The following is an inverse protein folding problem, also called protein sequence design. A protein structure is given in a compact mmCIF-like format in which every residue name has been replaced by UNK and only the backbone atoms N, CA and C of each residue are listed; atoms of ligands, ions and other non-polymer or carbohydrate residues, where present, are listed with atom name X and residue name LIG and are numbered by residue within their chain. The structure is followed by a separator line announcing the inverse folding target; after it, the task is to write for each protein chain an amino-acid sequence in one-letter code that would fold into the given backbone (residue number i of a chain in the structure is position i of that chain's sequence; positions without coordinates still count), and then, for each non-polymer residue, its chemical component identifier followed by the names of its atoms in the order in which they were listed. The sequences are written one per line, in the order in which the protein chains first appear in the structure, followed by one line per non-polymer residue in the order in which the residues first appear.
data_IF_705129678198
#
_entry.id   IF_705129678198
#
_cell.length_a   1.000
_cell.length_b   1.000
_cell.length_c   1.000
_cell.angle_alpha   90.00
_cell.angle_beta   90.00
_cell.angle_gamma   90.00
#
_symmetry.space_group_name_H-M   'P 1'
#
loop_
_entity.id
_entity.type
_entity.pdbx_description
1 polymer ?
#
# COMPACT_ATOMS: atom_id res chain seq x y z
N UNK A 1 6.71 9.21 17.24
CA UNK A 1 6.23 9.03 16.36
C UNK A 1 6.32 8.62 15.46
N UNK A 2 6.48 7.29 14.80
CA UNK A 2 6.41 6.78 13.11
C UNK A 2 4.78 6.98 12.78
N UNK A 3 4.87 8.16 11.77
CA UNK A 3 3.59 8.05 10.93
C UNK A 3 3.80 7.24 10.48
N UNK A 4 2.20 6.17 10.41
CA UNK A 4 2.06 4.87 9.53
C UNK A 4 1.00 4.95 8.37
N UNK A 5 0.55 5.92 7.57
CA UNK A 5 0.54 6.26 6.52
C UNK A 5 -0.77 5.30 5.61
N UNK A 6 -0.67 4.06 5.60
CA UNK A 6 -1.35 3.05 5.10
C UNK A 6 -2.26 2.12 6.51
N UNK A 7 -1.53 2.14 7.46
CA UNK A 7 -2.25 1.57 8.87
C UNK A 7 -3.90 1.65 9.00
N UNK A 8 -4.41 2.79 8.65
CA UNK A 8 -5.98 3.18 8.79
C UNK A 8 -7.00 2.18 7.28
N UNK A 9 -6.32 2.01 6.52
CA UNK A 9 -6.35 1.56 5.02
C UNK A 9 -6.02 -0.08 5.55
N UNK A 10 -5.35 -0.92 6.02
CA UNK A 10 -4.81 -2.00 6.03
C UNK A 10 -6.32 -2.52 7.37
N UNK A 11 -6.07 -1.86 8.27
CA UNK A 11 -7.32 -1.64 9.45
C UNK A 11 -8.68 -2.01 8.89
N UNK A 12 -9.03 -0.90 7.83
CA UNK A 12 -10.89 -1.37 6.95
C UNK A 12 -10.27 -2.76 6.27
N UNK A 13 -9.60 -3.12 5.22
CA UNK A 13 -9.72 -4.15 4.45
C UNK A 13 -9.86 -5.25 5.46
N UNK A 14 -8.92 -5.68 6.52
CA UNK A 14 -8.56 -6.80 7.43
C UNK A 14 -10.03 -6.49 7.88
N UNK A 15 -10.90 -5.50 8.70
CA UNK A 15 -12.01 -5.58 9.54
C UNK A 15 -13.40 -5.76 8.08
N UNK A 16 -12.87 -5.28 7.08
CA UNK A 16 -14.06 -5.81 6.37
C UNK A 16 -14.16 -7.36 5.78
N UNK A 17 -12.45 -7.58 5.69
CA UNK A 17 -12.43 -9.33 5.51
C UNK A 17 -13.17 -10.45 6.57
N UNK A 18 -12.49 -9.70 8.09
CA UNK A 18 -13.38 -10.72 9.12
C UNK A 18 -14.76 -10.62 9.07
N UNK A 19 -15.40 -9.22 8.65
CA UNK A 19 -16.73 -9.33 8.79
C UNK A 19 -17.77 -10.38 7.41
N UNK A 20 -16.82 -10.31 6.56
CA UNK A 20 -17.55 -11.58 5.44
C UNK A 20 -17.60 -13.12 5.90
N UNK A 21 -16.34 -13.04 6.97
CA UNK A 21 -16.40 -14.73 7.73
C UNK A 21 -17.68 -14.72 8.88
N UNK A 22 -17.79 -16.37 8.44
CA UNK A 22 -18.90 -16.91 9.78
C UNK A 22 -18.23 -16.26 11.12
N UNK A 23 -19.00 -15.91 11.82
CA UNK A 23 -18.59 -15.67 13.32
C UNK A 23 -18.02 -16.94 14.04
N UNK A 24 -17.83 -17.94 13.91
CA UNK A 24 -17.65 -19.30 14.38
C UNK A 24 -16.34 -19.14 14.10
N UNK A 25 -15.84 -18.83 12.35
CA UNK A 25 -14.37 -18.87 11.53
C UNK A 25 -13.93 -17.46 12.19
N UNK A 26 -14.22 -16.74 12.28
CA UNK A 26 -13.67 -15.21 12.63
C UNK A 26 -13.21 -15.14 13.89
N UNK A 27 -13.53 -15.74 15.23
CA UNK A 27 -13.76 -15.72 16.21
C UNK A 27 -12.39 -17.49 16.58
N UNK A 28 -12.38 -18.38 15.45
CA UNK A 28 -11.28 -19.83 15.88
C UNK A 28 -9.99 -18.82 15.27
N UNK A 29 -10.01 -18.25 14.04
CA UNK A 29 -8.81 -17.11 13.62
C UNK A 29 -8.23 -16.22 14.68
N UNK A 30 -9.37 -15.63 15.34
CA UNK A 30 -8.70 -14.96 16.57
C UNK A 30 -7.83 -13.45 15.64
N UNK A 31 -7.64 -12.46 16.98
CA UNK A 31 -7.02 -11.20 17.20
C UNK A 31 -5.58 -11.12 16.68
N UNK A 32 -4.94 -12.07 16.92
CA UNK A 32 -3.44 -12.20 17.07
C UNK A 32 -3.38 -12.09 14.88
N UNK A 33 -3.81 -12.87 14.24
CA UNK A 33 -3.70 -13.64 13.02
C UNK A 33 -4.09 -12.21 12.26
N UNK A 34 -5.40 -11.64 12.17
CA UNK A 34 -5.81 -10.65 11.70
C UNK A 34 -5.00 -9.37 12.20
N UNK A 35 -4.09 -8.99 13.56
CA UNK A 35 -3.53 -8.42 13.47
C UNK A 35 -2.34 -8.39 12.53
N UNK A 36 -1.91 -9.58 12.53
CA UNK A 36 -0.88 -10.06 11.38
C UNK A 36 -0.54 -9.75 10.25
N UNK A 37 -2.29 -10.25 9.52
CA UNK A 37 -2.97 -10.23 8.43
C UNK A 37 -3.24 -8.28 8.14
N UNK A 38 -3.24 -7.27 8.96
CA UNK A 38 -3.21 -6.08 9.02
C UNK A 38 -1.45 -5.73 8.61
N UNK A 39 -0.66 -6.15 9.26
CA UNK A 39 0.98 -5.75 9.24
C UNK A 39 1.22 -5.87 7.80
N UNK A 40 1.16 -7.17 7.20
CA UNK A 40 1.14 -7.97 5.60
C UNK A 40 0.58 -7.02 4.68
N UNK A 41 -0.39 -5.82 5.22
CA UNK A 41 -1.40 -5.91 4.18
C UNK A 41 -0.57 -4.39 4.46
N UNK A 42 -0.53 -3.97 5.19
CA UNK A 42 0.24 -2.73 5.42
C UNK A 42 1.62 -2.37 4.77
N UNK A 43 2.33 -3.84 4.89
CA UNK A 43 3.70 -3.55 4.33
C UNK A 43 3.49 -3.61 3.05
N UNK A 44 2.49 -4.46 2.36
CA UNK A 44 1.93 -4.67 0.69
C UNK A 44 1.47 -3.47 -0.05
N UNK A 45 0.84 -2.66 0.89
CA UNK A 45 0.74 -0.91 0.66
C UNK A 45 1.80 -0.07 0.38
N UNK A 46 2.49 -0.32 1.22
CA UNK A 46 3.98 0.33 0.95
C UNK A 46 4.68 0.10 -0.03
N UNK A 47 4.77 -1.29 -0.28
CA UNK A 47 5.70 -1.37 -1.31
C UNK A 47 5.11 -0.64 -2.68
N UNK A 48 3.72 -1.06 -2.59
CA UNK A 48 3.12 -0.77 -4.26
C UNK A 48 3.17 0.97 -4.42
N UNK A 49 3.04 1.63 -3.14
CA UNK A 49 3.41 2.94 -3.64
C UNK A 49 4.44 3.60 -3.72
N UNK A 50 5.24 2.52 -3.21
CA UNK A 50 6.81 3.38 -3.13
C UNK A 50 7.30 3.04 -4.61
N UNK A 51 6.86 1.42 -4.98
CA UNK A 51 6.86 1.80 -6.82
C UNK A 51 6.02 2.10 -7.79
N UNK A 52 4.88 2.95 -7.29
CA UNK A 52 4.00 4.03 -8.31
C UNK A 52 5.19 5.56 -8.15
N UNK A 53 5.48 5.83 -7.07
CA UNK A 53 6.61 7.06 -6.61
C UNK A 53 7.70 6.99 -7.83
N UNK A 54 8.47 5.54 -7.66
CA UNK A 54 9.37 5.57 -8.62
C UNK A 54 9.29 5.82 -9.50
N UNK A 55 8.21 5.48 -10.52
CA UNK A 55 7.47 5.08 -11.84
C UNK A 55 7.56 6.51 -12.29
N UNK A 56 7.08 7.37 -11.09
CA UNK A 56 6.67 8.76 -11.56
C UNK A 56 7.86 9.37 -11.32
N UNK A 57 8.96 9.40 -10.51
CA UNK A 57 9.60 10.17 -10.69
C UNK A 57 10.92 9.51 -11.94
N UNK A 58 10.64 8.38 -12.95
CA UNK A 58 11.15 7.98 -14.24
C UNK A 58 10.63 8.92 -14.79
N UNK A 59 9.03 9.03 -15.43
CA UNK A 59 8.58 9.60 -15.87
C UNK A 59 9.21 10.92 -16.16
N UNK A 60 8.53 11.68 -14.60
CA UNK A 60 9.04 13.51 -15.33
C UNK A 60 10.68 13.50 -15.35
N UNK A 61 11.47 12.41 -14.70
CA UNK A 61 12.98 12.65 -15.73
C UNK A 61 13.09 12.35 -17.15
N UNK A 62 12.05 11.56 -17.85
CA UNK A 62 12.36 11.17 -19.00
C UNK A 62 11.51 12.09 -19.47
N UNK A 63 10.34 12.81 -19.53
CA UNK A 63 10.11 14.59 -20.06
C UNK A 63 10.98 15.23 -20.13
N UNK A 64 11.72 15.93 -19.01
CA UNK A 64 12.96 16.49 -18.52
C UNK A 64 13.79 16.37 -19.67
N UNK A 65 14.21 15.25 -20.16
CA UNK A 65 15.55 14.79 -20.87
C UNK A 65 14.91 15.31 -22.32
N UNK A 66 13.68 14.66 -22.92
CA UNK A 66 12.77 15.06 -24.17
C UNK A 66 12.61 16.79 -24.35
N UNK A 67 12.49 17.47 -23.29
CA UNK A 67 12.11 19.00 -23.19
C UNK A 67 14.10 19.62 -23.70
N UNK A 68 14.88 18.99 -22.81
CA UNK A 68 16.29 19.61 -22.72
C UNK A 68 17.11 19.12 -24.46
N UNK A 69 16.34 18.10 -24.85
CA UNK A 69 16.63 18.02 -26.56
C UNK A 69 16.00 18.70 -27.49
N UNK A 70 14.81 18.50 -27.13
CA UNK A 70 13.61 20.38 -28.00
C UNK A 70 14.16 21.03 -27.95
N UNK A 71 14.79 21.45 -26.46
CA UNK A 71 15.54 22.58 -26.49
C UNK A 71 16.92 23.45 -27.46
N UNK A 72 17.42 22.00 -27.99
CA UNK A 72 18.91 22.26 -28.20
C UNK A 72 18.87 22.11 -29.79
N UNK A 73 17.40 21.71 -30.48
CA UNK A 73 17.42 21.46 -31.98
C UNK A 73 16.19 22.90 -32.43
#
# INVERSE_FOLDING_TARGET
MQDRPHRKHAQKIVQNFRSDLDKGLADAIGDYHFGSLEVLIESALNTVVMTAMNDTVNDIEQLLKQAKQRAKG
#
